data_IF_212673703574
#
_entry.id   IF_212673703574
#
_cell.length_a   1.000
_cell.length_b   1.000
_cell.length_c   1.000
_cell.angle_alpha   90.00
_cell.angle_beta   90.00
_cell.angle_gamma   90.00
#
_symmetry.space_group_name_H-M   'P 1'
#
loop_
_entity.id
_entity.type
_entity.pdbx_description
1 polymer ?
#
# COMPACT_ATOMS: atom_id res chain seq x y z
N UNK A 1 -0.60 -23.59 25.34
CA UNK A 1 0.35 -22.11 24.81
C UNK A 1 -1.06 -21.38 24.23
N UNK A 2 -1.60 -20.69 24.71
CA UNK A 2 -2.54 -19.17 23.88
C UNK A 2 -1.62 -18.77 23.32
N UNK A 3 -1.09 -18.90 22.13
CA UNK A 3 -0.26 -17.80 21.76
C UNK A 3 -1.40 -16.91 20.11
N UNK A 4 -1.33 -15.94 20.80
CA UNK A 4 -1.86 -14.58 20.52
C UNK A 4 -1.11 -14.59 18.63
N UNK A 5 -2.20 -15.34 18.13
CA UNK A 5 -1.60 -15.43 16.76
C UNK A 5 -1.42 -13.85 15.99
N UNK A 6 -0.01 -13.10 15.94
CA UNK A 6 0.13 -11.98 16.09
C UNK A 6 0.05 -11.91 14.43
N UNK A 7 -1.10 -11.27 13.66
CA UNK A 7 -0.76 -11.18 11.97
C UNK A 7 0.25 -10.36 11.48
N UNK A 8 0.77 -9.47 12.23
CA UNK A 8 1.94 -8.65 12.25
C UNK A 8 3.47 -9.34 11.64
N UNK A 9 3.43 -10.31 12.61
CA UNK A 9 4.57 -11.18 12.99
C UNK A 9 4.69 -12.38 11.49
N UNK A 10 3.25 -12.81 11.15
CA UNK A 10 3.18 -13.31 10.53
C UNK A 10 2.71 -13.15 8.98
N UNK A 11 2.57 -11.81 8.98
CA UNK A 11 2.82 -10.79 7.49
C UNK A 11 4.23 -10.96 7.41
N UNK A 12 5.16 -10.49 8.39
CA UNK A 12 6.84 -10.31 8.54
C UNK A 12 7.67 -11.67 7.63
N UNK A 13 6.64 -12.80 8.07
CA UNK A 13 7.44 -13.78 7.45
C UNK A 13 7.10 -14.03 5.95
N UNK A 14 6.11 -13.78 6.12
CA UNK A 14 5.52 -13.55 4.46
C UNK A 14 6.57 -12.68 3.35
N UNK A 15 6.38 -11.65 4.58
CA UNK A 15 7.39 -10.66 3.61
C UNK A 15 8.52 -11.04 3.14
N UNK A 16 9.23 -11.54 4.08
CA UNK A 16 10.66 -11.95 4.11
C UNK A 16 11.08 -13.11 2.90
N UNK A 17 9.95 -14.18 3.00
CA UNK A 17 10.19 -15.12 1.93
C UNK A 17 9.83 -14.04 0.22
N UNK A 18 8.63 -13.50 0.47
CA UNK A 18 8.37 -13.08 -0.92
C UNK A 18 9.25 -11.95 -1.50
N UNK A 19 9.33 -10.71 -1.34
CA UNK A 19 9.63 -9.32 -1.29
C UNK A 19 11.27 -9.74 -2.17
N UNK A 20 12.25 -10.42 -1.87
CA UNK A 20 13.61 -10.36 -2.19
C UNK A 20 13.42 -11.36 -3.85
N UNK A 21 12.09 -11.76 -4.18
CA UNK A 21 11.69 -12.23 -5.60
C UNK A 21 10.98 -11.37 -6.40
N UNK A 22 10.53 -10.65 -5.49
CA UNK A 22 9.61 -10.26 -6.48
C UNK A 22 9.66 -8.32 -6.84
N UNK A 23 10.35 -7.86 -5.76
CA UNK A 23 10.89 -6.18 -5.81
C UNK A 23 11.85 -6.09 -5.94
N UNK A 24 11.82 -5.29 -7.04
CA UNK A 24 12.76 -4.65 -7.86
C UNK A 24 12.87 -3.11 -7.00
N UNK A 25 13.83 -3.04 -5.97
CA UNK A 25 14.17 -2.31 -5.15
C UNK A 25 15.00 -0.94 -5.79
N UNK A 26 16.02 -1.27 -6.80
CA UNK A 26 16.52 0.10 -7.40
C UNK A 26 16.13 1.17 -7.36
N UNK A 27 14.46 1.18 -7.57
CA UNK A 27 13.57 2.37 -8.56
C UNK A 27 13.32 2.95 -7.81
N UNK A 28 12.87 2.50 -6.36
CA UNK A 28 11.77 2.79 -5.10
C UNK A 28 12.57 3.78 -4.07
N UNK A 29 11.85 4.87 -4.13
CA UNK A 29 12.24 5.92 -3.36
C UNK A 29 11.31 5.69 -1.79
N UNK A 30 11.53 4.90 -1.50
CA UNK A 30 10.51 4.21 -0.08
C UNK A 30 11.71 3.21 0.21
N UNK A 31 11.59 2.74 2.06
CA UNK A 31 12.25 2.04 2.47
C UNK A 31 11.84 0.59 2.85
N UNK A 32 12.37 -0.41 2.89
CA UNK A 32 12.45 -1.85 2.99
C UNK A 32 10.77 -1.84 3.82
N UNK A 33 10.96 -0.96 5.01
CA UNK A 33 10.49 -1.20 6.13
C UNK A 33 8.76 -0.19 5.63
N UNK A 34 8.78 0.59 4.52
CA UNK A 34 8.06 1.47 4.43
C UNK A 34 6.97 -0.10 3.31
N UNK A 35 8.02 -0.41 2.22
CA UNK A 35 7.24 -1.04 1.36
C UNK A 35 6.39 -2.48 2.17
N UNK A 36 6.95 -2.89 3.61
CA UNK A 36 6.61 -3.68 4.42
C UNK A 36 5.20 -3.44 4.79
N UNK A 37 4.93 -2.24 5.34
CA UNK A 37 3.73 -1.60 6.01
C UNK A 37 2.74 -1.64 4.32
N UNK A 38 3.52 -1.11 3.82
CA UNK A 38 2.38 -1.36 2.08
C UNK A 38 1.74 -2.69 2.00
N UNK A 39 2.82 -3.41 2.09
CA UNK A 39 1.99 -4.92 1.71
C UNK A 39 1.09 -5.58 2.77
N UNK A 40 1.69 -4.86 3.94
CA UNK A 40 0.36 -5.35 4.95
C UNK A 40 -0.90 -4.73 5.21
N UNK A 41 -0.72 -3.41 4.32
CA UNK A 41 -2.04 -2.86 3.96
C UNK A 41 -2.83 -3.56 2.69
N UNK A 42 -2.37 -3.89 1.39
CA UNK A 42 -2.33 -4.55 0.77
C UNK A 42 -2.93 -5.74 1.25
N UNK A 43 -2.81 -6.47 2.33
CA UNK A 43 -3.25 -7.83 2.56
C UNK A 43 -4.34 -7.66 3.25
N UNK A 44 -4.72 -6.49 4.25
CA UNK A 44 -5.97 -5.90 4.72
C UNK A 44 -6.90 -5.83 3.73
N UNK A 45 -6.73 -4.78 2.73
CA UNK A 45 -7.59 -4.59 2.00
C UNK A 45 -7.97 -5.11 1.03
N UNK A 46 -7.28 -6.10 0.93
CA UNK A 46 -7.38 -7.19 -0.59
C UNK A 46 -8.93 -7.98 -0.28
N UNK A 47 -9.19 -8.49 -1.13
CA UNK A 47 -10.27 -9.38 -1.29
C UNK A 47 -10.02 -10.52 -0.54
N UNK A 48 -10.90 -11.21 0.01
CA UNK A 48 -10.96 -12.85 0.45
C UNK A 48 -10.92 -14.02 -0.12
N UNK A 49 -10.18 -13.64 -1.51
CA UNK A 49 -10.28 -14.49 -3.04
C UNK A 49 -8.61 -14.61 -3.24
N UNK A 50 -8.01 -15.95 -3.40
CA UNK A 50 -6.87 -16.24 -4.06
C UNK A 50 -6.73 -16.48 -6.05
N UNK A 51 -5.91 -15.62 -6.41
CA UNK A 51 -4.80 -14.60 -5.82
C UNK A 51 -5.19 -13.36 -5.45
N UNK A 52 -4.80 -13.04 -4.16
CA UNK A 52 -4.71 -11.74 -3.68
C UNK A 52 -4.52 -10.61 -4.66
N UNK A 53 -5.67 -10.07 -4.59
CA UNK A 53 -5.33 -8.53 -5.51
C UNK A 53 -6.49 -7.35 -4.79
N UNK A 54 -6.01 -6.20 -4.57
CA UNK A 54 -6.35 -5.06 -4.60
C UNK A 54 -7.22 -4.19 -5.90
N UNK A 55 -8.55 -3.74 -5.73
CA UNK A 55 -9.26 -3.65 -6.76
C UNK A 55 -9.32 -2.21 -6.30
N UNK A 56 -10.06 -1.40 -7.75
CA UNK A 56 -9.48 0.20 -8.38
C UNK A 56 -10.15 1.07 -6.72
N UNK A 57 -11.25 0.88 -6.46
CA UNK A 57 -11.87 1.67 -5.10
C UNK A 57 -10.76 1.17 -4.03
N UNK A 58 -10.34 -0.03 -3.84
CA UNK A 58 -9.24 0.14 -2.52
C UNK A 58 -8.02 0.34 -2.77
N UNK A 59 -7.95 0.96 -3.83
CA UNK A 59 -6.45 1.26 -3.84
C UNK A 59 -7.00 2.61 -4.34
N UNK A 60 -7.95 3.06 -4.55
CA UNK A 60 -8.31 5.16 -4.20
C UNK A 60 -8.72 5.34 -2.63
N UNK A 61 -8.89 4.62 -2.07
CA UNK A 61 -9.81 4.70 -0.60
C UNK A 61 -8.38 4.24 0.10
N UNK A 62 -6.93 3.68 -0.39
CA UNK A 62 -5.85 3.90 0.29
C UNK A 62 -4.92 5.07 -0.35
N UNK A 63 -4.83 5.51 -1.54
CA UNK A 63 -4.56 6.29 -1.65
C UNK A 63 -4.72 7.77 -1.29
N UNK A 64 -6.32 8.13 -0.97
CA UNK A 64 -6.80 9.14 -0.39
C UNK A 64 -6.40 8.90 0.79
N UNK A 65 -6.36 8.05 2.01
CA UNK A 65 -5.95 7.69 3.35
C UNK A 65 -4.61 8.61 3.55
N UNK A 66 -3.44 8.10 2.17
CA UNK A 66 -1.97 8.47 2.54
C UNK A 66 -1.93 9.91 1.69
N UNK A 67 -2.81 10.60 1.36
CA UNK A 67 -2.77 11.94 0.88
C UNK A 67 -3.39 12.52 2.24
N UNK A 68 -4.31 12.30 2.93
CA UNK A 68 -5.01 13.21 3.92
C UNK A 68 -4.07 13.12 5.13
N UNK A 69 -2.76 11.67 5.23
CA UNK A 69 -1.37 11.38 6.34
C UNK A 69 -0.53 12.37 6.02
N UNK A 70 -0.54 12.93 5.23
CA UNK A 70 0.79 13.37 4.13
C UNK A 70 0.16 15.37 4.14
N UNK A 71 -1.34 15.57 5.03
CA UNK A 71 -1.69 16.84 5.32
C UNK A 71 -2.05 17.05 3.64
N UNK A 72 -2.20 16.64 2.66
CA UNK A 72 -2.87 16.90 1.67
C UNK A 72 -3.83 17.02 1.46
N UNK A 73 -4.51 17.73 0.43
CA UNK A 73 -6.15 17.77 -0.31
C UNK A 73 -6.02 17.03 -1.00
N UNK A 74 -6.74 16.04 -0.85
CA UNK A 74 -7.05 14.92 -2.26
C UNK A 74 -8.28 15.50 -3.36
N UNK A 75 -7.38 14.85 -4.46
CA UNK A 75 -8.20 15.85 -5.47
C UNK A 75 -8.59 14.81 -6.45
N UNK A 76 -9.95 14.59 -6.61
CA UNK A 76 -10.20 13.09 -7.66
C UNK A 76 -10.05 13.38 -8.87
N UNK A 77 -9.77 14.03 -9.60
CA UNK A 77 -9.48 14.72 -10.96
C UNK A 77 -8.06 13.78 -11.53
N UNK A 78 -7.22 13.83 -10.53
CA UNK A 78 -5.79 13.01 -10.95
C UNK A 78 -5.78 11.74 -10.53
N UNK A 79 -6.70 11.01 -9.82
CA UNK A 79 -7.04 9.58 -10.02
C UNK A 79 -8.28 9.33 -10.79
N UNK A 80 -8.84 10.04 -10.74
CA UNK A 80 -10.06 9.32 -12.50
C UNK A 80 -9.32 9.54 -13.53
N UNK A 81 -8.03 10.14 -14.46
CA UNK A 81 -7.26 10.12 -14.95
C UNK A 81 -6.39 8.50 -14.86
N UNK A 82 -6.04 8.06 -13.84
CA UNK A 82 -5.42 6.91 -13.34
C UNK A 82 -6.37 5.49 -13.76
N UNK A 83 -7.20 6.13 -13.40
CA UNK A 83 -9.05 4.85 -12.97
C UNK A 83 -9.39 5.18 -14.14
N UNK A 84 -9.16 5.66 -15.24
CA UNK A 84 -9.55 5.86 -16.68
C UNK A 84 -8.17 5.21 -17.88
N UNK A 85 -7.17 4.94 -17.28
CA UNK A 85 -5.97 4.28 -17.80
C UNK A 85 -6.55 3.10 -17.17
N UNK A 86 -6.01 2.57 -16.02
CA UNK A 86 -6.83 1.33 -15.57
C UNK A 86 -7.64 0.60 -16.44
N UNK A 87 -9.06 1.18 -16.71
CA UNK A 87 -9.88 0.82 -17.24
C UNK A 87 -9.66 0.75 -19.06
N UNK A 88 -8.75 1.46 -19.31
CA UNK A 88 -8.07 1.34 -20.22
C UNK A 88 -7.18 0.41 -20.88
N UNK A 89 -6.27 -0.14 -20.03
CA UNK A 89 -5.63 -1.11 -20.11
C UNK A 89 -6.16 -2.36 -19.54
N UNK A 90 -7.75 -2.61 -18.97
CA UNK A 90 -8.45 -3.99 -18.95
C UNK A 90 -7.58 -4.60 -17.22
N UNK A 91 -7.14 -3.45 -16.40
CA UNK A 91 -5.91 -3.89 -15.22
C UNK A 91 -7.57 -3.13 -14.01
N UNK A 92 -8.22 -4.03 -13.88
CA UNK A 92 -9.19 -3.76 -12.55
C UNK A 92 -8.38 -3.76 -11.43
N UNK A 93 -7.66 -4.37 -11.36
CA UNK A 93 -7.13 -5.00 -9.58
C UNK A 93 -5.32 -4.50 -10.21
N UNK A 94 -4.83 -4.61 -8.87
CA UNK A 94 -3.13 -4.77 -8.20
C UNK A 94 -2.55 -5.51 -7.37
N UNK A 95 -1.92 -6.32 -7.82
CA UNK A 95 -0.81 -7.01 -6.85
C UNK A 95 -0.56 -6.66 -6.10
N UNK A 96 0.15 -7.26 -4.95
CA UNK A 96 1.46 -6.37 -3.91
C UNK A 96 2.51 -5.28 -4.44
N UNK A 97 2.92 -6.01 -5.49
CA UNK A 97 4.25 -5.30 -5.67
C UNK A 97 3.63 -4.11 -6.63
N UNK A 98 2.52 -4.11 -7.63
CA UNK A 98 2.07 -3.11 -8.40
C UNK A 98 1.72 -1.79 -7.65
N UNK A 99 1.16 -2.18 -6.62
CA UNK A 99 0.73 -1.42 -5.28
C UNK A 99 1.82 -0.73 -4.74
N UNK A 100 2.88 -0.91 -4.27
CA UNK A 100 4.31 -0.75 -3.74
C UNK A 100 4.93 -0.37 -4.79
N UNK A 101 5.12 -0.87 -6.15
CA UNK A 101 5.63 0.00 -6.89
C UNK A 101 4.92 1.93 -7.61
N UNK A 102 3.75 1.69 -7.46
CA UNK A 102 2.67 2.83 -7.36
C UNK A 102 3.45 4.14 -6.64
N UNK A 103 3.47 3.81 -4.98
CA UNK A 103 3.83 4.30 -3.91
C UNK A 103 5.13 4.64 -4.54
N UNK A 104 6.07 3.55 -4.55
CA UNK A 104 7.49 3.75 -4.35
C UNK A 104 8.14 4.32 -5.88
N UNK A 105 7.52 4.43 -6.86
CA UNK A 105 7.59 5.87 -7.88
C UNK A 105 7.23 6.60 -7.48
N UNK A 106 6.74 7.32 -6.68
CA UNK A 106 6.28 8.13 -6.70
C UNK A 106 5.67 8.99 -7.94
N UNK A 107 4.27 8.52 -8.05
CA UNK A 107 3.88 9.08 -9.28
C UNK A 107 3.01 9.87 -8.75
N UNK A 108 2.90 10.01 -6.95
CA UNK A 108 2.03 11.21 -6.43
C UNK A 108 3.06 12.74 -5.95
N UNK A 109 4.09 12.35 -6.24
CA UNK A 109 4.98 13.22 -5.68
C UNK A 109 5.67 14.30 -6.30
N UNK A 110 4.86 14.51 -6.53
CA UNK A 110 4.73 16.50 -7.23
C UNK A 110 5.10 17.02 -6.12
N UNK A 111 6.41 17.69 -5.25
CA UNK A 111 6.66 18.44 -3.99
C UNK A 111 6.60 17.69 -2.67
N UNK A 112 6.36 16.39 -2.67
CA UNK A 112 6.40 15.75 -1.54
C UNK A 112 7.93 15.24 -1.37
N UNK A 113 8.50 15.00 -0.21
CA UNK A 113 9.62 14.87 0.14
C UNK A 113 9.19 13.36 0.77
N UNK A 114 11.03 12.51 0.91
CA UNK A 114 10.95 11.05 1.08
C UNK A 114 10.11 10.70 2.86
N UNK A 115 10.61 12.12 3.60
CA UNK A 115 10.25 11.77 4.99
C UNK A 115 8.49 12.41 5.20
N UNK A 116 8.11 13.09 4.04
CA UNK A 116 6.73 13.36 4.44
C UNK A 116 5.89 11.69 4.48
N UNK A 117 6.37 10.67 3.22
CA UNK A 117 6.00 9.83 2.34
C UNK A 117 5.56 8.57 3.25
N UNK A 118 7.38 8.57 4.14
CA UNK A 118 7.06 7.41 4.89
C UNK A 118 6.32 7.71 6.41
N UNK A 119 6.05 9.04 6.77
CA UNK A 119 5.06 9.44 7.93
C UNK A 119 3.77 9.19 7.55
N UNK A 120 3.34 9.20 6.29
CA UNK A 120 1.84 9.34 5.83
C UNK A 120 2.11 7.47 6.12
N UNK A 121 2.56 7.01 5.16
CA UNK A 121 2.44 5.56 5.14
C UNK A 121 2.53 5.06 6.57
N UNK A 122 3.36 5.28 7.61
CA UNK A 122 3.42 5.02 9.15
C UNK A 122 2.13 5.07 9.73
N UNK A 123 1.29 6.57 9.44
CA UNK A 123 0.11 6.57 10.15
C UNK A 123 -0.51 5.79 9.49
N UNK A 124 -1.40 5.65 8.15
CA UNK A 124 -2.17 5.01 7.88
C UNK A 124 -2.22 3.62 8.19
N UNK A 125 -1.00 3.11 7.98
CA UNK A 125 -0.78 1.50 8.28
C UNK A 125 -0.91 1.47 10.49
N UNK A 126 -0.59 2.82 11.08
CA UNK A 126 -1.48 2.72 12.24
C UNK A 126 -2.74 2.49 12.25
N UNK A 127 -3.36 2.96 11.37
CA UNK A 127 -4.51 3.11 11.51
C UNK A 127 -5.84 1.69 11.14
N UNK A 128 -5.20 1.54 10.03
CA UNK A 128 -5.45 0.49 9.29
C UNK A 128 -5.16 -0.92 9.61
N UNK A 129 -4.21 -1.36 10.30
CA UNK A 129 -3.56 -2.48 11.03
C UNK A 129 -3.16 -2.63 12.45
N UNK A 130 -2.68 -1.40 13.70
CA UNK A 130 -2.04 -1.42 14.43
C UNK A 130 -3.25 -1.80 15.57
N UNK A 131 -4.48 -0.47 14.81
CA UNK A 131 -5.38 -0.39 15.83
C UNK A 131 -6.42 -1.06 15.22
N UNK A 132 -6.89 -1.86 14.50
CA UNK A 132 -7.98 -2.83 14.10
C UNK A 132 -7.27 -4.22 14.90
N UNK A 133 -6.24 -4.24 14.77
CA UNK A 133 -6.02 -5.61 15.43
C UNK A 133 -5.83 -5.19 17.29
N UNK A 134 -6.08 -4.32 17.54
CA UNK A 134 -5.78 -3.92 18.83
C UNK A 134 -7.30 -4.45 19.75
N UNK A 135 -8.59 -4.82 18.51
CA UNK A 135 -9.49 -4.55 19.49
C UNK A 135 -9.57 -6.09 18.93
#
# INVERSE_FOLDING_TARGET
VSGDFDRVDFNRMCWTLCARKNLNRNNLLISDDDAFKIWCIFNFLSEDKYPLVIVTEEVEYFLRKLTEAMGGSWVEENFEDYRLQMIREQQQCLSAWELIELVGKGHLRKGIDHQTLSMGINEVFQELIMDVLKQ
#
